data_IF_696988154296
#
_entry.id   IF_696988154296
#
_cell.length_a   1.000
_cell.length_b   1.000
_cell.length_c   1.000
_cell.angle_alpha   90.00
_cell.angle_beta   90.00
_cell.angle_gamma   90.00
#
_symmetry.space_group_name_H-M   'P 1'
#
loop_
_entity.id
_entity.type
_entity.pdbx_description
1 polymer ?
#
# COMPACT_ATOMS: atom_id res chain seq x y z
N UNK A 1 13.17 -16.16 16.35
CA UNK A 1 11.51 -15.95 16.15
C UNK A 1 11.55 -16.75 15.18
N UNK A 2 10.63 -17.84 15.70
CA UNK A 2 10.26 -19.18 15.24
C UNK A 2 9.43 -19.31 14.41
N UNK A 3 8.52 -18.32 13.86
CA UNK A 3 6.70 -18.74 14.06
C UNK A 3 6.93 -18.13 12.70
N UNK A 4 6.36 -19.14 11.64
CA UNK A 4 5.95 -19.61 9.84
C UNK A 4 4.45 -19.21 9.30
N UNK A 5 4.02 -18.84 9.73
CA UNK A 5 2.12 -18.84 10.39
C UNK A 5 2.14 -17.27 11.22
N UNK A 6 2.81 -16.43 10.58
CA UNK A 6 2.02 -14.83 10.82
C UNK A 6 2.10 -14.17 9.63
N UNK A 7 0.61 -14.05 9.21
CA UNK A 7 0.71 -13.02 8.28
C UNK A 7 0.67 -11.98 7.72
N UNK A 8 1.37 -11.55 6.58
CA UNK A 8 1.17 -9.32 6.40
C UNK A 8 0.46 -9.80 5.00
N UNK A 9 0.49 -8.05 5.56
CA UNK A 9 -0.50 -7.20 4.45
C UNK A 9 0.90 -6.42 3.58
N UNK A 10 1.42 -5.76 2.55
CA UNK A 10 2.29 -4.67 2.43
C UNK A 10 1.30 -3.95 1.38
N UNK A 11 1.11 -2.28 2.54
CA UNK A 11 0.23 -1.35 1.30
C UNK A 11 1.62 -0.88 0.35
N UNK A 12 1.27 -1.34 -1.09
CA UNK A 12 2.60 -0.58 -1.89
C UNK A 12 2.57 0.71 -2.05
N UNK A 13 3.84 1.10 -2.01
CA UNK A 13 3.87 2.97 -2.44
C UNK A 13 2.62 3.07 -3.57
N UNK A 14 2.62 4.38 -3.14
CA UNK A 14 1.29 5.11 -4.06
C UNK A 14 2.06 5.06 -5.35
N UNK A 15 1.40 5.93 -6.15
CA UNK A 15 1.36 6.69 -8.14
C UNK A 15 2.17 7.88 -7.66
N UNK A 16 2.64 8.34 -6.64
CA UNK A 16 3.24 9.74 -6.40
C UNK A 16 4.39 9.87 -7.24
N UNK A 17 5.31 8.66 -7.68
CA UNK A 17 6.46 8.70 -7.44
C UNK A 17 7.37 8.06 -8.54
N UNK A 18 6.23 7.64 -9.81
CA UNK A 18 6.58 6.82 -10.84
C UNK A 18 7.58 7.20 -11.68
N UNK A 19 7.17 8.45 -12.00
CA UNK A 19 8.76 9.47 -13.14
C UNK A 19 10.07 8.93 -12.81
N UNK A 20 10.06 8.21 -11.38
CA UNK A 20 11.75 8.26 -10.65
C UNK A 20 12.55 9.76 -10.96
N UNK A 21 11.80 10.35 -10.78
CA UNK A 21 12.96 11.73 -11.14
C UNK A 21 13.52 12.25 -10.12
N UNK A 22 13.03 12.85 -8.87
CA UNK A 22 13.03 13.43 -7.54
C UNK A 22 13.59 12.01 -6.70
N UNK A 23 12.59 10.69 -6.52
CA UNK A 23 13.33 9.39 -6.12
C UNK A 23 12.83 8.56 -7.14
N UNK A 24 14.71 8.41 -7.40
CA UNK A 24 15.19 7.66 -8.66
C UNK A 24 14.36 5.48 -8.35
N UNK A 25 14.25 5.53 -7.55
CA UNK A 25 13.94 4.04 -6.95
C UNK A 25 12.36 4.19 -6.19
N UNK A 26 11.24 4.73 -6.95
CA UNK A 26 10.24 4.42 -6.58
C UNK A 26 9.46 3.37 -6.85
N UNK A 27 9.96 3.31 -8.01
CA UNK A 27 9.09 1.67 -8.70
C UNK A 27 10.42 0.87 -8.54
N UNK A 28 11.21 0.45 -8.10
CA UNK A 28 11.78 -0.24 -7.73
C UNK A 28 11.13 -0.65 -6.43
N UNK A 29 10.85 -0.12 -5.71
CA UNK A 29 10.87 -0.52 -4.18
C UNK A 29 8.86 -0.94 -4.34
N UNK A 30 8.37 -0.16 -5.32
CA UNK A 30 7.28 -0.76 -5.28
C UNK A 30 7.14 -1.91 -6.18
N UNK A 31 7.65 -2.68 -7.00
CA UNK A 31 8.03 -3.80 -7.45
C UNK A 31 8.40 -4.98 -6.34
N UNK A 32 9.37 -4.48 -5.66
CA UNK A 32 10.07 -5.55 -4.46
C UNK A 32 9.10 -5.45 -3.24
N UNK A 33 7.88 -4.75 -3.01
CA UNK A 33 7.09 -5.01 -1.85
C UNK A 33 6.03 -5.87 -3.07
N UNK A 34 5.37 -5.72 -3.80
CA UNK A 34 5.03 -7.02 -4.71
C UNK A 34 5.21 -7.97 -4.59
N UNK A 35 6.62 -8.32 -4.92
CA UNK A 35 7.40 -9.68 -5.19
C UNK A 35 7.94 -10.47 -3.78
N UNK A 36 7.78 -9.25 -2.88
CA UNK A 36 8.05 -10.08 -1.46
C UNK A 36 6.81 -10.61 -0.45
N UNK A 37 5.04 -9.51 -1.23
CA UNK A 37 3.89 -10.42 -0.73
C UNK A 37 3.91 -11.49 -1.60
N UNK A 38 4.43 -11.42 -2.92
CA UNK A 38 3.32 -12.98 -3.86
C UNK A 38 4.63 -13.80 -3.27
N UNK A 39 5.67 -13.64 -3.18
CA UNK A 39 6.67 -15.20 -3.21
C UNK A 39 6.32 -15.42 -1.70
N UNK A 40 5.13 -15.45 -0.47
CA UNK A 40 5.38 -15.69 0.63
C UNK A 40 3.60 -16.27 0.58
N UNK A 41 3.32 -17.40 1.04
CA UNK A 41 1.98 -18.33 1.56
C UNK A 41 1.39 -17.12 2.55
N UNK A 42 2.22 -16.85 3.22
CA UNK A 42 1.50 -15.81 4.45
C UNK A 42 1.58 -14.11 3.94
N UNK A 43 1.61 -13.78 2.74
CA UNK A 43 1.80 -12.45 2.41
C UNK A 43 0.71 -11.77 1.42
N UNK A 44 -0.15 -10.87 1.29
CA UNK A 44 -0.81 -10.41 0.35
C UNK A 44 -0.31 -9.00 0.43
N UNK A 45 -0.55 -7.82 -0.49
CA UNK A 45 -0.88 -6.73 -0.79
C UNK A 45 -1.93 -5.88 -1.14
N UNK A 46 -1.64 -4.76 -1.34
CA UNK A 46 -3.11 -3.81 -1.61
C UNK A 46 -2.38 -2.52 -2.23
N UNK A 47 -3.03 -2.12 -3.73
CA UNK A 47 -2.94 -1.05 -4.72
C UNK A 47 -3.72 0.10 -3.51
N UNK A 48 -2.36 1.03 -3.82
CA UNK A 48 -2.61 2.39 -3.04
C UNK A 48 -2.67 3.70 -4.08
N UNK A 49 -2.29 3.19 -5.39
CA UNK A 49 -2.32 4.28 -6.79
C UNK A 49 -3.87 5.37 -6.44
N UNK A 50 -5.06 5.13 -6.43
CA UNK A 50 -5.83 6.03 -6.37
C UNK A 50 -6.47 6.89 -5.08
N UNK A 51 -5.18 6.47 -4.01
CA UNK A 51 -5.46 6.93 -2.45
C UNK A 51 -4.95 8.26 -2.28
N UNK A 52 -4.26 8.74 -3.04
CA UNK A 52 -3.60 10.39 -2.33
C UNK A 52 -3.49 11.42 -3.45
N UNK A 53 -5.39 11.71 -3.84
CA UNK A 53 -6.39 11.93 -4.60
C UNK A 53 -7.41 12.69 -2.95
N UNK A 54 -7.76 13.76 -2.99
CA UNK A 54 -8.77 14.95 -2.36
C UNK A 54 -8.23 15.12 -1.09
N UNK A 55 -8.76 15.44 -0.03
CA UNK A 55 -9.08 16.03 1.30
C UNK A 55 -7.32 16.19 2.22
N UNK A 56 -6.64 16.52 2.62
CA UNK A 56 -5.80 16.31 3.39
C UNK A 56 -6.46 16.47 4.93
N UNK A 57 -5.63 16.06 6.05
CA UNK A 57 -6.22 16.77 7.39
C UNK A 57 -6.43 17.79 7.90
N UNK A 58 -5.60 18.72 6.88
CA UNK A 58 -5.81 20.38 7.40
C UNK A 58 -7.25 20.72 6.33
N UNK A 59 -7.71 19.61 5.57
CA UNK A 59 -9.15 20.42 4.42
C UNK A 59 -8.65 20.82 3.01
N UNK A 60 -7.28 20.78 3.15
CA UNK A 60 -6.75 21.33 1.71
C UNK A 60 -6.72 20.17 1.06
N UNK A 61 -7.15 20.57 -0.82
CA UNK A 61 -7.21 19.38 -1.87
C UNK A 61 -5.67 19.15 -2.49
N UNK A 62 -5.31 18.02 -1.95
CA UNK A 62 -4.28 17.17 -2.77
C UNK A 62 -4.49 16.77 -3.73
N UNK A 63 -3.49 16.68 -4.72
CA UNK A 63 -3.46 15.59 -5.99
C UNK A 63 -1.97 15.19 -6.21
N UNK A 64 -2.07 13.71 -6.44
CA UNK A 64 -0.82 13.27 -6.19
C UNK A 64 0.12 13.38 -5.81
N UNK A 65 0.23 13.55 -3.71
CA UNK A 65 0.79 13.70 -3.13
C UNK A 65 1.47 12.38 -2.54
N UNK A 66 2.49 12.48 -1.94
CA UNK A 66 3.16 11.02 -1.42
C UNK A 66 2.60 10.80 -0.03
N UNK A 67 1.36 11.76 0.37
CA UNK A 67 0.72 11.07 1.88
C UNK A 67 -0.78 10.88 0.98
N UNK A 68 -1.45 9.89 1.49
CA UNK A 68 -2.74 9.48 1.46
C UNK A 68 -3.85 10.73 1.78
N UNK A 69 -4.79 10.89 1.13
CA UNK A 69 -5.88 11.88 1.38
C UNK A 69 -6.72 11.06 2.93
N UNK A 70 -7.49 11.88 3.62
CA UNK A 70 -8.20 11.13 4.72
C UNK A 70 -8.98 9.75 4.35
N UNK A 71 -9.99 10.40 2.87
CA UNK A 71 -10.48 9.36 2.53
C UNK A 71 -9.63 8.18 2.11
N UNK A 72 -8.50 8.31 1.27
CA UNK A 72 -7.61 7.28 1.27
C UNK A 72 -6.97 6.66 1.93
N UNK A 73 -6.93 6.86 3.06
CA UNK A 73 -6.66 6.00 4.35
C UNK A 73 -7.73 5.12 4.94
N UNK A 74 -8.93 5.65 4.91
CA UNK A 74 -9.70 4.95 5.14
C UNK A 74 -9.98 3.98 4.48
N UNK A 75 -9.94 4.09 3.18
CA UNK A 75 -9.73 3.08 1.82
C UNK A 75 -8.95 1.60 2.21
N UNK A 76 -7.68 2.19 2.51
CA UNK A 76 -6.06 1.70 2.44
C UNK A 76 -6.90 0.47 4.00
N UNK A 77 -7.19 0.88 4.30
CA UNK A 77 -7.58 0.22 5.97
C UNK A 77 -8.84 -0.87 5.78
N UNK A 78 -9.72 -0.66 4.79
CA UNK A 78 -10.46 -1.62 4.38
C UNK A 78 -9.77 -2.69 3.50
N UNK A 79 -9.15 -2.34 2.70
CA UNK A 79 -8.46 -2.84 1.52
C UNK A 79 -7.52 -3.86 2.67
N UNK A 80 -6.48 -3.13 3.76
CA UNK A 80 -5.89 -4.18 4.82
C UNK A 80 -6.38 -5.11 5.37
N UNK A 81 -7.80 -5.37 5.73
CA UNK A 81 -8.58 -6.01 6.83
C UNK A 81 -9.17 -6.97 5.79
N UNK A 82 -9.64 -6.37 4.69
CA UNK A 82 -10.38 -7.42 3.49
C UNK A 82 -9.13 -8.35 3.51
N UNK A 83 -8.03 -8.06 2.77
CA UNK A 83 -6.61 -8.80 2.60
C UNK A 83 -6.36 -9.63 3.82
N UNK A 84 -5.77 -8.96 4.88
CA UNK A 84 -5.91 -9.90 6.12
C UNK A 84 -6.91 -10.70 6.66
N UNK A 85 -8.63 -10.45 6.35
CA UNK A 85 -9.34 -11.92 6.53
C UNK A 85 -9.08 -12.97 4.92
N UNK A 86 -8.86 -12.25 4.27
CA UNK A 86 -8.65 -13.33 3.46
C UNK A 86 -7.66 -14.72 3.58
N UNK A 87 -6.57 -13.94 4.21
CA UNK A 87 -5.19 -14.98 4.82
C UNK A 87 -5.74 -15.68 5.32
N UNK A 88 -6.33 -15.57 6.83
CA UNK A 88 -7.28 -16.03 7.75
C UNK A 88 -7.79 -17.29 7.12
N UNK A 89 -8.93 -16.94 6.18
CA UNK A 89 -9.44 -17.60 5.82
C UNK A 89 -9.04 -18.93 4.58
N UNK A 90 -7.95 -18.78 4.07
CA UNK A 90 -7.70 -19.87 3.30
C UNK A 90 -7.07 -21.43 3.40
#
# INVERSE_FOLDING_TARGET
>A
MGRKDVNFVIGRLSDFGIENKKYPHWTMVRKAQVEVAEASPQGDWVDTDDLNDGKNKSGEEIKNDPHYSVEGYKILGERFAQKAIALIEQ
#
